data_IF_620389160901
#
_entry.id   IF_620389160901
#
_cell.length_a   1.000
_cell.length_b   1.000
_cell.length_c   1.000
_cell.angle_alpha   90.00
_cell.angle_beta   90.00
_cell.angle_gamma   90.00
#
_symmetry.space_group_name_H-M   'P 1'
#
loop_
_entity.id
_entity.type
_entity.pdbx_description
1 polymer ?
#
# COMPACT_ATOMS: atom_id res chain seq x y z
N UNK A 1 14.87 10.87 -29.62
CA UNK A 1 16.12 10.43 -28.64
C UNK A 1 15.67 9.14 -27.92
N UNK A 2 16.12 8.17 -27.55
CA UNK A 2 16.09 6.70 -27.22
C UNK A 2 17.02 7.27 -25.96
N UNK A 3 16.74 6.82 -24.66
CA UNK A 3 17.09 7.36 -23.19
C UNK A 3 17.44 5.61 -22.80
N UNK A 4 18.87 6.12 -22.20
CA UNK A 4 19.49 5.05 -21.64
C UNK A 4 18.76 3.84 -20.41
N UNK A 5 17.90 4.76 -19.43
CA UNK A 5 17.48 4.15 -18.53
C UNK A 5 16.04 4.93 -18.34
N UNK A 6 15.11 3.69 -17.73
CA UNK A 6 14.25 4.61 -16.76
C UNK A 6 13.98 3.94 -15.45
N UNK A 7 13.61 5.27 -14.38
CA UNK A 7 13.02 4.76 -13.14
C UNK A 7 11.78 5.19 -13.04
N UNK A 8 11.18 4.16 -12.48
CA UNK A 8 9.39 4.30 -12.61
C UNK A 8 8.94 3.80 -10.79
N UNK A 9 8.38 4.56 -10.79
CA UNK A 9 6.76 4.59 -9.67
C UNK A 9 5.67 4.46 -10.11
N UNK A 10 5.24 2.98 -10.35
CA UNK A 10 4.01 2.57 -10.90
C UNK A 10 3.19 2.44 -10.03
N UNK A 11 1.80 3.52 -11.19
CA UNK A 11 0.66 3.76 -10.56
C UNK A 11 -0.28 2.75 -10.12
N UNK A 12 -0.37 1.40 -11.03
CA UNK A 12 -0.72 0.16 -10.72
C UNK A 12 0.64 -0.86 -11.10
N UNK A 13 0.26 -1.84 -10.15
CA UNK A 13 1.62 -2.96 -10.22
C UNK A 13 1.77 -3.94 -11.04
N UNK A 14 0.69 -4.24 -11.92
CA UNK A 14 0.24 -4.83 -12.89
C UNK A 14 -0.09 -4.13 -14.23
N UNK A 15 -0.50 -3.05 -14.11
CA UNK A 15 -0.90 -3.23 -15.94
C UNK A 15 0.28 -2.31 -16.37
N UNK A 16 1.49 -1.58 -15.37
CA UNK A 16 2.28 -1.00 -16.49
C UNK A 16 3.20 -2.14 -16.69
N UNK A 17 3.23 -3.53 -16.34
CA UNK A 17 4.03 -4.64 -16.80
C UNK A 17 4.32 -4.32 -18.40
N UNK A 18 3.32 -4.51 -19.18
CA UNK A 18 3.36 -4.53 -20.45
C UNK A 18 4.03 -3.55 -21.60
N UNK A 19 3.73 -2.02 -20.60
CA UNK A 19 5.18 -0.99 -21.13
C UNK A 19 6.17 -1.14 -20.62
N UNK A 20 6.24 -1.48 -19.58
CA UNK A 20 7.77 -1.93 -18.83
C UNK A 20 8.93 -3.14 -20.30
N UNK A 21 7.62 -4.36 -20.44
CA UNK A 21 8.76 -4.99 -21.54
C UNK A 21 8.88 -4.41 -22.82
N UNK A 22 8.25 -3.25 -23.46
CA UNK A 22 8.77 -2.76 -24.59
C UNK A 22 9.69 -2.24 -24.18
N UNK A 23 9.82 -1.05 -22.97
CA UNK A 23 11.45 -0.45 -22.53
C UNK A 23 12.12 -1.53 -22.44
N UNK A 24 12.32 -2.76 -21.84
CA UNK A 24 13.61 -3.44 -21.67
C UNK A 24 13.64 -4.63 -23.32
N UNK A 25 12.80 -4.92 -23.75
CA UNK A 25 12.92 -5.18 -25.20
C UNK A 25 13.84 -4.05 -26.40
N UNK A 26 13.52 -2.75 -26.05
CA UNK A 26 13.75 -2.21 -26.97
C UNK A 26 15.69 -1.58 -26.22
N UNK A 27 15.65 -2.88 -25.16
CA UNK A 27 17.08 -2.12 -24.36
C UNK A 27 17.46 -1.12 -23.92
N UNK A 28 16.25 -0.54 -23.36
CA UNK A 28 16.00 0.38 -22.10
C UNK A 28 16.57 -0.18 -20.81
N UNK A 29 17.36 0.41 -20.24
CA UNK A 29 17.39 -0.18 -18.64
C UNK A 29 16.63 0.14 -17.70
N UNK A 30 15.68 -0.63 -17.07
CA UNK A 30 14.58 -0.24 -16.35
C UNK A 30 14.57 -0.56 -14.86
N UNK A 31 14.40 0.84 -14.24
CA UNK A 31 14.83 0.57 -12.25
C UNK A 31 13.00 0.94 -12.09
N UNK A 32 12.51 0.23 -10.86
CA UNK A 32 11.49 -0.13 -10.62
C UNK A 32 11.79 0.86 -8.62
N UNK A 33 10.97 2.01 -8.66
CA UNK A 33 10.88 2.45 -7.30
C UNK A 33 9.63 2.42 -6.59
N UNK A 34 9.87 2.72 -5.39
CA UNK A 34 8.84 2.72 -4.26
C UNK A 34 7.52 1.95 -4.78
N UNK A 35 6.55 1.47 -5.29
CA UNK A 35 5.58 0.66 -5.67
C UNK A 35 5.73 0.07 -6.10
N UNK A 36 6.35 -1.14 -5.81
CA UNK A 36 6.75 -2.68 -6.98
C UNK A 36 5.96 -3.67 -7.73
N UNK A 37 6.06 -3.46 -8.93
CA UNK A 37 5.68 -4.08 -9.70
C UNK A 37 5.53 -5.67 -9.06
N UNK A 38 4.30 -6.24 -10.12
CA UNK A 38 3.68 -7.52 -9.53
C UNK A 38 4.84 -8.55 -9.35
N UNK A 39 5.45 -9.34 -8.82
CA UNK A 39 6.86 -10.62 -9.03
C UNK A 39 6.07 -11.52 -9.72
N UNK A 40 4.83 -11.66 -10.06
CA UNK A 40 4.46 -12.95 -10.71
C UNK A 40 3.86 -12.63 -12.29
N UNK A 41 2.89 -11.39 -12.25
CA UNK A 41 3.26 -10.52 -13.64
C UNK A 41 4.45 -10.34 -14.32
N UNK A 42 5.47 -10.35 -13.55
CA UNK A 42 7.28 -9.75 -14.06
C UNK A 42 7.90 -10.94 -14.43
N UNK A 43 7.56 -12.52 -13.72
CA UNK A 43 7.74 -13.78 -13.89
C UNK A 43 6.82 -13.80 -15.26
N UNK A 44 5.72 -13.78 -15.68
CA UNK A 44 4.92 -14.10 -16.80
C UNK A 44 5.06 -13.66 -17.97
N UNK A 45 6.15 -12.81 -17.38
CA UNK A 45 6.71 -11.86 -19.18
C UNK A 45 8.23 -11.86 -19.40
N UNK A 46 8.82 -12.83 -18.52
CA UNK A 46 10.27 -13.77 -18.79
C UNK A 46 10.84 -12.07 -18.41
N UNK A 47 10.35 -10.93 -17.56
CA UNK A 47 10.75 -10.20 -17.05
C UNK A 47 11.81 -9.89 -15.72
N UNK A 48 13.05 -9.37 -15.24
CA UNK A 48 13.36 -9.45 -14.15
C UNK A 48 14.02 -7.83 -14.34
N UNK A 49 13.17 -7.46 -13.26
CA UNK A 49 13.48 -5.67 -12.84
C UNK A 49 13.83 -5.28 -11.93
N UNK A 50 14.86 -5.04 -11.15
CA UNK A 50 15.31 -4.41 -10.06
C UNK A 50 14.52 -3.51 -9.09
N UNK A 51 14.03 -3.59 -7.84
CA UNK A 51 13.03 -2.63 -7.05
C UNK A 51 14.25 -2.02 -6.21
N UNK A 52 13.84 -0.99 -5.74
CA UNK A 52 14.28 -0.61 -5.19
C UNK A 52 13.27 0.42 -3.65
N UNK A 53 12.86 0.20 -3.02
CA UNK A 53 12.16 0.91 -1.93
C UNK A 53 11.78 0.29 -0.84
N UNK A 54 10.90 0.71 0.29
CA UNK A 54 10.94 0.40 1.37
C UNK A 54 10.46 -1.05 1.96
N UNK A 55 10.25 -1.44 2.65
CA UNK A 55 9.67 -2.70 3.68
C UNK A 55 8.54 -2.46 3.88
N UNK A 56 7.19 -1.94 2.94
CA UNK A 56 5.86 -1.37 2.97
C UNK A 56 5.74 -1.79 4.66
N UNK A 57 5.47 -3.55 4.83
CA UNK A 57 4.55 -4.24 5.45
C UNK A 57 4.89 -4.12 6.70
N UNK A 58 6.66 -4.50 6.69
CA UNK A 58 7.19 -3.87 8.42
C UNK A 58 6.83 -2.86 8.76
N UNK A 59 7.21 -1.73 7.96
CA UNK A 59 7.11 -0.14 8.19
C UNK A 59 5.51 0.15 8.82
N UNK A 60 4.95 -0.40 8.20
CA UNK A 60 3.00 -0.35 8.25
C UNK A 60 2.78 -0.82 10.00
N UNK A 61 3.70 -1.63 10.24
CA UNK A 61 3.53 -3.19 11.33
C UNK A 61 4.01 -1.96 12.40
N UNK A 62 5.36 -1.55 12.77
CA UNK A 62 5.78 -0.35 13.36
C UNK A 62 4.79 0.28 13.52
N UNK A 63 4.17 0.58 12.92
CA UNK A 63 3.12 2.16 12.97
C UNK A 63 1.83 1.61 13.95
N UNK A 64 1.38 0.32 13.63
CA UNK A 64 0.28 -0.39 14.35
C UNK A 64 1.10 -0.80 15.49
N UNK A 65 2.23 -1.13 15.58
CA UNK A 65 2.89 -1.57 17.06
C UNK A 65 2.56 -0.14 17.93
N UNK A 66 2.95 1.26 17.58
CA UNK A 66 3.51 2.27 18.53
C UNK A 66 1.75 3.03 18.76
N UNK A 67 0.37 2.36 17.59
CA UNK A 67 -0.95 2.22 18.29
C UNK A 67 -1.32 1.28 19.18
N UNK A 68 -1.17 0.60 19.11
CA UNK A 68 -1.23 -0.77 19.80
C UNK A 68 -0.95 -0.75 21.28
N UNK A 69 -0.26 0.01 21.96
CA UNK A 69 0.37 0.34 23.28
C UNK A 69 -0.88 1.11 23.43
N UNK A 70 -1.44 2.03 23.06
CA UNK A 70 -2.69 2.50 23.56
C UNK A 70 -4.64 1.84 23.16
N UNK A 71 -4.06 0.91 22.81
CA UNK A 71 -5.44 -0.29 22.67
C UNK A 71 -5.24 -1.43 23.41
N UNK A 72 -6.45 -1.80 23.77
CA UNK A 72 -7.15 -3.10 24.37
C UNK A 72 -7.75 -4.10 23.40
N UNK A 73 -7.54 -5.32 23.65
CA UNK A 73 -8.27 -6.35 22.90
C UNK A 73 -9.66 -6.00 22.64
N UNK A 74 -10.01 -6.32 21.68
CA UNK A 74 -11.67 -5.69 21.26
C UNK A 74 -12.13 -4.12 21.21
N UNK A 75 -10.97 -3.25 21.25
CA UNK A 75 -10.87 -2.01 20.58
C UNK A 75 -11.39 -1.83 19.28
N UNK A 76 -12.27 -1.15 18.81
CA UNK A 76 -12.42 -0.83 16.98
C UNK A 76 -11.64 0.52 16.43
N UNK A 77 -11.31 -0.80 15.75
CA UNK A 77 -10.28 0.39 14.35
C UNK A 77 -11.08 0.11 12.88
N UNK A 78 -10.19 1.41 12.25
CA UNK A 78 -10.68 1.38 10.79
C UNK A 78 -9.31 1.45 9.96
N UNK A 79 -9.09 1.11 8.75
CA UNK A 79 -8.33 1.25 7.93
C UNK A 79 -8.28 2.29 7.03
N UNK A 80 -7.47 2.85 6.54
CA UNK A 80 -7.83 4.04 4.99
C UNK A 80 -6.85 4.11 4.38
N UNK A 81 -6.62 2.76 3.20
CA UNK A 81 -5.21 2.19 2.76
C UNK A 81 -5.13 3.01 1.46
N UNK A 82 -4.30 2.88 0.76
CA UNK A 82 -4.14 3.28 -0.37
C UNK A 82 -4.78 3.44 -1.45
N UNK A 83 -4.66 3.55 -3.16
CA UNK A 83 -5.31 2.57 -4.23
C UNK A 83 -4.99 1.24 -4.35
N UNK A 84 -5.88 0.33 -4.05
CA UNK A 84 -6.15 -1.04 -3.73
C UNK A 84 -5.11 -1.88 -4.41
N UNK A 85 -4.93 -1.66 -5.75
CA UNK A 85 -4.29 -2.48 -6.57
C UNK A 85 -2.80 -2.16 -6.70
N UNK A 86 -2.41 -1.15 -5.45
CA UNK A 86 -0.42 -1.10 -5.44
C UNK A 86 -0.40 -1.83 -4.32
N UNK A 87 1.08 -2.89 -4.83
CA UNK A 87 1.65 -3.53 -3.99
C UNK A 87 1.82 -2.93 -2.69
N UNK A 88 2.43 -1.66 -2.63
CA UNK A 88 2.66 -0.71 -1.34
C UNK A 88 1.23 -0.62 -0.44
N UNK A 89 0.04 -0.24 -1.11
CA UNK A 89 -0.70 -0.01 -0.23
C UNK A 89 -1.26 -1.67 0.10
N UNK A 90 -1.47 -3.00 -0.47
CA UNK A 90 -1.63 -3.88 0.26
C UNK A 90 -0.56 -4.39 1.23
N UNK A 91 0.74 -3.84 1.23
CA UNK A 91 1.45 -4.35 1.96
C UNK A 91 1.38 -3.59 3.68
N UNK A 92 1.34 -2.17 3.28
CA UNK A 92 0.67 -1.19 4.34
C UNK A 92 -0.35 -2.06 4.99
N UNK A 93 -1.64 -2.09 4.77
CA UNK A 93 -2.81 -2.56 5.10
C UNK A 93 -2.15 -4.18 5.72
N UNK A 94 -1.51 -5.02 5.14
CA UNK A 94 -0.93 -6.45 5.94
C UNK A 94 -0.55 -6.06 7.04
N UNK A 95 0.44 -4.81 6.86
CA UNK A 95 1.43 -4.64 8.42
C UNK A 95 0.60 -3.76 9.65
N UNK A 96 -0.16 -3.21 9.24
CA UNK A 96 -1.43 -2.54 10.00
C UNK A 96 -2.02 -3.82 10.67
N UNK A 97 -2.97 -4.91 9.67
CA UNK A 97 -3.74 -5.78 10.29
C UNK A 97 -3.03 -6.84 10.89
N UNK A 98 -1.40 -7.01 10.72
CA UNK A 98 -0.79 -8.14 11.50
C UNK A 98 -0.23 -6.87 13.34
N UNK A 99 -0.73 -5.62 13.00
CA UNK A 99 -0.20 -5.31 14.48
C UNK A 99 -1.51 -5.26 15.28
N UNK A 100 -2.94 -4.92 14.72
CA UNK A 100 -4.00 -4.75 15.45
C UNK A 100 -4.36 -6.38 15.92
N UNK A 101 -3.97 -7.38 14.88
CA UNK A 101 -4.47 -8.95 15.49
C UNK A 101 -3.18 -9.22 16.61
N UNK A 102 -1.97 -8.67 17.21
CA UNK A 102 -1.43 -9.11 17.98
C UNK A 102 -1.93 -8.30 19.12
N UNK A 103 -2.75 -7.36 19.42
CA UNK A 103 -3.44 -6.65 20.00
C UNK A 103 -4.56 -7.53 20.30
N UNK A 104 -5.24 -8.26 19.67
CA UNK A 104 -6.78 -8.62 19.29
C UNK A 104 -7.58 -7.28 19.38
N UNK A 105 -7.43 -6.38 19.10
CA UNK A 105 -8.43 -5.07 18.04
C UNK A 105 -9.10 -5.62 17.09
N UNK A 106 -10.40 -5.09 16.69
CA UNK A 106 -11.25 -5.47 15.97
C UNK A 106 -11.16 -4.66 14.86
N UNK A 107 -11.14 -5.33 13.46
CA UNK A 107 -10.50 -4.10 12.32
C UNK A 107 -12.11 -3.74 11.88
N UNK A 108 -12.92 -3.16 12.26
CA UNK A 108 -14.21 -2.30 11.57
C UNK A 108 -14.74 -2.22 9.85
N UNK A 109 -13.52 -1.73 9.53
CA UNK A 109 -13.37 -1.47 8.22
C UNK A 109 -12.32 -1.28 7.71
N UNK A 110 -11.91 -1.16 6.25
CA UNK A 110 -10.86 -0.94 5.34
C UNK A 110 -11.48 -0.66 3.81
N UNK A 111 -11.07 0.54 3.78
CA UNK A 111 -11.46 1.46 2.59
C UNK A 111 -10.49 2.21 2.02
N UNK A 112 -10.56 2.17 0.85
CA UNK A 112 -9.28 3.16 0.04
C UNK A 112 -9.65 4.69 0.41
N UNK A 113 -8.60 5.40 0.65
CA UNK A 113 -8.12 6.67 0.54
C UNK A 113 -7.77 7.63 -1.15
N UNK A 114 -7.14 6.42 -1.69
CA UNK A 114 -6.60 6.05 -2.92
C UNK A 114 -5.23 7.37 -3.36
N UNK A 115 -4.86 7.97 -2.12
CA UNK A 115 -3.63 8.18 -1.50
C UNK A 115 -3.96 9.75 -1.89
N UNK A 116 -5.36 10.74 -1.77
CA UNK A 116 -6.10 11.24 -2.20
C UNK A 116 -6.79 11.84 -0.77
N UNK A 117 -6.37 13.28 -0.53
CA UNK A 117 -6.65 14.09 0.54
C UNK A 117 -8.06 14.10 0.37
N UNK A 118 -8.83 14.51 -0.44
CA UNK A 118 -10.49 14.59 -0.37
C UNK A 118 -10.81 13.32 0.16
N UNK A 119 -10.38 11.89 -0.41
CA UNK A 119 -11.00 11.25 -0.53
C UNK A 119 -10.51 10.00 0.77
N UNK A 120 -9.63 10.51 1.37
CA UNK A 120 -9.20 10.37 2.48
C UNK A 120 -10.35 10.87 3.44
N UNK A 121 -10.59 12.07 3.31
CA UNK A 121 -11.00 13.07 4.33
C UNK A 121 -12.76 12.30 4.22
N UNK A 122 -13.42 12.25 3.35
CA UNK A 122 -14.52 11.46 2.93
C UNK A 122 -14.35 9.81 3.65
N UNK A 123 -13.57 8.63 3.32
CA UNK A 123 -13.76 7.58 4.17
C UNK A 123 -13.31 8.20 5.27
N UNK A 124 -12.61 8.70 6.08
CA UNK A 124 -12.06 8.96 7.21
C UNK A 124 -13.82 9.39 8.41
N UNK A 125 -14.60 10.52 7.89
CA UNK A 125 -15.90 10.97 8.11
C UNK A 125 -17.04 9.90 7.58
N UNK A 126 -17.19 9.36 6.53
CA UNK A 126 -17.79 7.49 6.49
C UNK A 126 -17.35 6.72 7.49
N UNK A 127 -16.26 6.34 8.05
CA UNK A 127 -16.27 5.19 8.82
C UNK A 127 -16.62 5.97 10.47
N UNK A 128 -16.19 7.05 10.81
CA UNK A 128 -16.64 7.40 12.25
C UNK A 128 -17.94 7.49 12.58
N UNK A 129 -19.03 7.85 11.55
CA UNK A 129 -20.21 7.62 11.37
C UNK A 129 -20.56 6.34 11.34
N UNK A 130 -20.52 5.46 10.89
CA UNK A 130 -20.74 4.08 10.29
C UNK A 130 -20.60 3.07 11.95
N UNK A 131 -19.49 3.31 12.31
CA UNK A 131 -18.59 2.73 13.53
C UNK A 131 -17.98 4.06 14.60
N UNK A 132 -19.13 4.00 15.22
CA UNK A 132 -19.35 5.50 16.04
C UNK A 132 -18.51 4.88 17.63
N UNK A 133 -18.08 3.59 17.90
CA UNK A 133 -17.13 3.03 18.51
C UNK A 133 -15.57 3.03 18.23
N UNK A 134 -15.32 3.26 17.04
CA UNK A 134 -13.86 3.11 16.56
C UNK A 134 -12.88 4.02 17.33
N UNK A 135 -11.94 3.32 18.22
CA UNK A 135 -10.66 4.43 18.68
C UNK A 135 -9.83 4.68 18.10
N UNK A 136 -9.49 4.12 17.03
CA UNK A 136 -8.47 5.17 15.77
C UNK A 136 -8.54 4.40 14.35
N UNK A 137 -8.06 5.27 13.77
CA UNK A 137 -7.63 5.13 12.12
C UNK A 137 -6.23 4.93 12.12
N UNK A 138 -5.84 3.65 11.16
CA UNK A 138 -4.62 3.50 10.90
C UNK A 138 -4.33 3.88 9.60
N UNK A 139 -3.88 4.95 8.74
CA UNK A 139 -3.93 5.71 6.95
C UNK A 139 -2.76 5.20 6.38
N UNK A 140 -2.86 4.36 5.19
CA UNK A 140 -1.81 4.54 4.79
C UNK A 140 -0.41 5.30 4.23
N UNK A 141 -0.83 6.96 4.36
CA UNK A 141 -0.10 7.75 4.18
C UNK A 141 -0.54 8.91 5.19
N UNK A 142 -0.23 10.34 5.09
CA UNK A 142 -0.08 11.37 6.03
C UNK A 142 -1.40 12.48 5.25
N UNK A 143 -1.74 11.90 3.76
CA UNK A 143 -2.40 12.78 3.63
C UNK A 143 -4.27 12.70 3.68
#
# INVERSE_FOLDING_TARGET
SKVDAIVLAPADSKALVPVVKKAVDAGIIVVNIDNKLDSDVLKSKDLNVPFVGPDNAKGAEKVGDYLAKKLKSGDEVGIIEGVSTTTNAQQRTAGFKTAMQKVGAKIDSVQSGEWEIDKGNAIASSMLNAYPNIKALLCGNDN
#
